data_IF_632249620722
#
_entry.id   IF_632249620722
#
_cell.length_a   1.000
_cell.length_b   1.000
_cell.length_c   1.000
_cell.angle_alpha   90.00
_cell.angle_beta   90.00
_cell.angle_gamma   90.00
#
_symmetry.space_group_name_H-M   'P 1'
#
loop_
_entity.id
_entity.type
_entity.pdbx_description
1 polymer ?
#
# COMPACT_ATOMS: atom_id res chain seq x y z
N UNK A 1 -62.07 -45.04 1.39
CA UNK A 1 -61.60 -44.04 1.91
C UNK A 1 -60.79 -43.70 1.06
N UNK A 2 -60.71 -42.45 0.42
CA UNK A 2 -59.82 -41.88 -0.48
C UNK A 2 -58.28 -41.15 0.03
N UNK A 3 -57.62 -41.39 -0.50
CA UNK A 3 -56.52 -40.73 0.35
C UNK A 3 -56.61 -39.11 -0.35
N UNK A 4 -56.31 -38.17 0.49
CA UNK A 4 -56.13 -36.86 0.14
C UNK A 4 -55.13 -36.42 -0.53
N UNK A 5 -54.71 -36.22 -2.28
CA UNK A 5 -53.81 -35.69 -2.62
C UNK A 5 -53.06 -34.68 -2.88
N UNK A 6 -53.15 -33.53 -1.51
CA UNK A 6 -53.06 -31.93 -1.67
C UNK A 6 -51.70 -31.65 -0.78
N UNK A 7 -50.58 -32.90 -0.33
CA UNK A 7 -49.21 -32.66 0.11
C UNK A 7 -48.43 -32.30 -0.64
N UNK A 8 -48.03 -32.84 -2.17
CA UNK A 8 -46.88 -32.07 -2.99
C UNK A 8 -47.11 -30.86 -3.79
N UNK A 9 -48.50 -30.53 -3.91
CA UNK A 9 -48.37 -28.66 -4.39
C UNK A 9 -48.28 -27.65 -3.60
N UNK A 10 -48.10 -28.27 -1.90
CA UNK A 10 -47.56 -27.26 -1.02
C UNK A 10 -46.23 -27.10 -1.08
N UNK A 11 -45.63 -27.95 -1.08
CA UNK A 11 -44.00 -28.22 -1.08
C UNK A 11 -42.93 -27.75 -2.02
N UNK A 12 -43.84 -27.92 -3.60
CA UNK A 12 -43.64 -27.05 -4.69
C UNK A 12 -43.65 -25.65 -4.72
N UNK A 13 -45.09 -24.88 -3.75
CA UNK A 13 -44.90 -24.14 -3.82
C UNK A 13 -44.24 -23.09 -2.69
N UNK A 14 -43.70 -23.86 -1.85
CA UNK A 14 -42.81 -23.51 -0.74
C UNK A 14 -41.40 -23.09 -1.37
N UNK A 15 -41.01 -24.53 -1.95
CA UNK A 15 -39.63 -24.67 -2.52
C UNK A 15 -39.73 -23.18 -3.63
N UNK A 16 -40.70 -22.80 -4.62
CA UNK A 16 -40.73 -22.47 -5.49
C UNK A 16 -40.47 -20.48 -5.06
N UNK A 17 -41.02 -20.56 -3.83
CA UNK A 17 -41.30 -19.04 -2.99
C UNK A 17 -40.12 -19.10 -2.60
N UNK A 18 -38.97 -20.04 -1.64
CA UNK A 18 -37.63 -19.73 -1.46
C UNK A 18 -36.82 -19.50 -2.25
N UNK A 19 -36.97 -20.02 -3.70
CA UNK A 19 -36.36 -20.06 -4.35
C UNK A 19 -36.34 -18.24 -5.30
N UNK A 20 -37.36 -18.24 -5.40
CA UNK A 20 -37.77 -16.29 -5.31
C UNK A 20 -36.79 -15.75 -4.41
N UNK A 21 -37.47 -15.83 -3.52
CA UNK A 21 -36.65 -15.52 -2.32
C UNK A 21 -35.54 -15.14 -2.07
N UNK A 22 -34.31 -15.97 -2.18
CA UNK A 22 -33.02 -16.18 -2.87
C UNK A 22 -32.44 -15.55 -3.81
N UNK A 23 -33.21 -15.68 -4.70
CA UNK A 23 -33.07 -15.14 -5.59
C UNK A 23 -32.97 -13.55 -5.56
N UNK A 24 -34.01 -12.87 -5.08
CA UNK A 24 -34.27 -11.36 -4.83
C UNK A 24 -33.29 -11.38 -3.75
N UNK A 25 -32.64 -11.56 -2.94
CA UNK A 25 -31.41 -11.34 -1.90
C UNK A 25 -30.36 -11.39 -2.75
N UNK A 26 -30.03 -12.32 -3.74
CA UNK A 26 -28.92 -11.89 -4.20
C UNK A 26 -28.65 -11.03 -5.23
N UNK A 27 -29.65 -10.79 -5.79
CA UNK A 27 -29.71 -9.68 -6.82
C UNK A 27 -29.68 -8.01 -6.31
N UNK A 28 -30.44 -8.04 -5.09
CA UNK A 28 -30.12 -6.89 -4.15
C UNK A 28 -28.87 -7.11 -3.47
N UNK A 29 -28.33 -7.79 -3.15
CA UNK A 29 -26.93 -8.12 -2.80
C UNK A 29 -25.66 -7.57 -3.87
N UNK A 30 -26.11 -8.34 -5.13
CA UNK A 30 -25.11 -7.45 -5.88
C UNK A 30 -25.74 -6.06 -6.10
N UNK A 31 -26.70 -5.66 -6.30
CA UNK A 31 -26.76 -4.54 -6.49
C UNK A 31 -26.53 -2.89 -5.61
N UNK A 32 -26.44 -3.87 -4.33
CA UNK A 32 -25.74 -2.90 -3.24
C UNK A 32 -23.92 -3.24 -3.28
N UNK A 33 -23.62 -4.34 -3.48
CA UNK A 33 -22.27 -4.54 -3.91
C UNK A 33 -21.62 -3.28 -5.32
N UNK A 34 -22.33 -3.55 -6.18
CA UNK A 34 -22.05 -2.28 -7.45
C UNK A 34 -22.02 -0.76 -6.56
N UNK A 35 -23.14 -0.56 -6.25
CA UNK A 35 -23.19 0.82 -5.02
C UNK A 35 -21.91 0.97 -4.36
N UNK A 36 -21.73 0.02 -3.53
CA UNK A 36 -20.83 0.14 -2.53
C UNK A 36 -19.75 0.25 -2.89
N UNK A 37 -18.74 -0.03 -4.27
CA UNK A 37 -17.86 0.21 -4.68
C UNK A 37 -17.75 1.08 -5.80
N UNK A 38 -18.75 2.16 -5.71
CA UNK A 38 -18.76 3.30 -6.10
C UNK A 38 -18.65 3.94 -4.59
N UNK A 39 -18.80 3.56 -3.51
CA UNK A 39 -18.97 4.66 -1.77
C UNK A 39 -17.35 4.50 -1.14
N UNK A 40 -16.73 5.50 -2.28
CA UNK A 40 -15.84 6.13 -1.20
C UNK A 40 -15.07 6.70 -0.29
N UNK A 41 -14.17 6.44 0.31
CA UNK A 41 -13.84 6.78 1.71
C UNK A 41 -12.60 7.35 1.65
N UNK A 42 -12.30 8.37 2.67
CA UNK A 42 -11.15 8.75 3.12
C UNK A 42 -10.99 8.33 4.41
N UNK A 43 -9.97 7.35 4.40
CA UNK A 43 -9.17 6.75 6.47
C UNK A 43 -8.44 7.40 6.71
N UNK A 44 -8.26 7.63 7.60
CA UNK A 44 -7.32 8.56 8.45
C UNK A 44 -6.61 7.46 9.79
N UNK A 45 -5.72 7.52 9.93
CA UNK A 45 -4.93 6.60 11.14
C UNK A 45 -4.14 7.76 11.38
N UNK A 46 -3.72 7.32 12.68
CA UNK A 46 -2.43 8.12 13.91
C UNK A 46 -1.53 6.74 13.73
N UNK A 47 -0.53 6.93 13.73
CA UNK A 47 1.14 6.25 13.84
C UNK A 47 2.29 6.86 14.44
N UNK A 48 2.87 6.22 15.89
CA UNK A 48 3.63 7.05 16.05
C UNK A 48 5.04 5.99 15.84
N UNK A 49 5.72 6.60 14.73
CA UNK A 49 6.52 5.86 13.93
C UNK A 49 7.75 6.83 13.26
N UNK A 50 7.89 8.19 13.72
CA UNK A 50 8.80 8.99 13.42
C UNK A 50 9.99 8.70 14.55
N UNK A 51 10.87 9.22 13.98
CA UNK A 51 12.54 9.53 15.21
C UNK A 51 11.71 10.57 15.93
N UNK A 52 12.38 10.48 17.61
CA UNK A 52 11.77 11.24 18.44
C UNK A 52 12.29 12.68 18.34
N UNK A 53 11.45 13.63 18.20
CA UNK A 53 11.68 15.39 18.02
C UNK A 53 11.60 15.72 16.01
N UNK A 54 11.01 14.25 15.40
CA UNK A 54 10.40 14.66 14.31
C UNK A 54 9.41 15.55 14.57
N UNK A 55 9.07 16.53 13.24
CA UNK A 55 7.58 17.08 13.05
C UNK A 55 6.80 16.61 12.80
N UNK A 56 5.40 16.46 12.61
CA UNK A 56 4.66 15.33 12.03
C UNK A 56 4.31 15.56 10.94
N UNK A 57 4.12 14.72 9.78
CA UNK A 57 4.42 14.34 8.47
C UNK A 57 2.93 13.43 7.77
N UNK A 58 2.55 14.44 7.51
CA UNK A 58 0.66 13.84 6.37
C UNK A 58 0.91 12.89 5.28
N UNK A 59 0.99 11.49 5.38
CA UNK A 59 1.02 10.95 4.46
C UNK A 59 -0.33 10.43 3.87
N UNK A 60 -0.69 10.15 2.19
CA UNK A 60 -1.46 9.84 1.30
C UNK A 60 -0.81 8.78 0.22
N UNK A 61 -1.53 7.59 1.03
CA UNK A 61 -1.39 6.22 0.20
C UNK A 61 -2.90 6.07 -0.27
N UNK A 62 -2.49 5.85 -1.87
CA UNK A 62 -3.03 5.50 -3.07
C UNK A 62 -2.86 4.50 -3.08
N UNK A 63 -3.52 3.19 -3.78
CA UNK A 63 -3.25 2.25 -4.31
C UNK A 63 -4.48 1.29 -4.98
N UNK A 64 -4.37 0.68 -5.79
CA UNK A 64 -5.81 -0.03 -6.58
C UNK A 64 -6.61 0.83 -7.14
N UNK A 65 -5.54 1.61 -8.02
CA UNK A 65 -7.05 2.96 -8.35
C UNK A 65 -7.73 2.02 -9.54
N UNK A 66 -7.40 1.10 -10.70
CA UNK A 66 -7.59 0.04 -11.90
C UNK A 66 -8.61 1.41 -12.57
N UNK A 67 -8.06 2.32 -12.76
CA UNK A 67 -8.76 3.21 -14.07
C UNK A 67 -9.11 3.02 -15.15
N UNK A 68 -10.43 3.18 -15.57
CA UNK A 68 -11.07 2.91 -17.17
C UNK A 68 -11.37 4.04 -17.58
N UNK A 69 -11.66 4.30 -18.62
CA UNK A 69 -11.81 5.52 -19.49
C UNK A 69 -13.73 6.12 -18.92
N UNK A 70 -14.68 5.11 -18.19
CA UNK A 70 -15.62 5.47 -18.10
C UNK A 70 -15.66 5.85 -16.51
N UNK A 71 -14.34 5.59 -15.53
CA UNK A 71 -14.75 6.33 -14.22
C UNK A 71 -14.47 7.39 -14.06
N UNK A 72 -15.37 8.39 -14.93
CA UNK A 72 -15.40 9.71 -14.55
C UNK A 72 -15.59 10.15 -13.28
N UNK A 73 -16.38 9.81 -12.21
CA UNK A 73 -16.70 9.78 -10.91
C UNK A 73 -15.65 9.74 -10.12
N UNK A 74 -14.86 8.54 -10.21
CA UNK A 74 -13.39 8.35 -9.57
C UNK A 74 -12.49 8.90 -9.91
N UNK A 75 -12.34 9.97 -11.37
CA UNK A 75 -11.37 10.82 -11.62
C UNK A 75 -11.65 11.98 -11.04
N UNK A 76 -12.85 12.10 -10.68
CA UNK A 76 -13.06 13.47 -9.62
C UNK A 76 -13.35 13.45 -8.29
N UNK A 77 -12.98 12.09 -7.83
CA UNK A 77 -12.44 12.30 -6.63
C UNK A 77 -11.45 12.13 -6.19
N UNK A 78 -10.40 11.38 -6.98
CA UNK A 78 -8.74 11.60 -7.07
C UNK A 78 -8.24 13.10 -6.77
N UNK A 79 -9.18 13.75 -8.19
CA UNK A 79 -8.36 15.62 -8.31
C UNK A 79 -9.10 15.90 -6.85
N UNK A 80 -9.84 15.60 -5.92
CA UNK A 80 -10.35 16.27 -4.61
C UNK A 80 -9.45 16.11 -3.80
N UNK A 81 -8.72 14.55 -3.60
CA UNK A 81 -7.70 14.60 -2.75
C UNK A 81 -6.28 15.53 -2.37
N UNK A 82 -6.20 16.64 -3.33
CA UNK A 82 -5.42 17.49 -3.16
C UNK A 82 -5.79 18.01 -2.12
N UNK A 83 -6.65 18.40 -1.60
CA UNK A 83 -7.55 18.99 -0.52
C UNK A 83 -7.50 18.46 1.01
N UNK A 84 -6.99 17.53 0.96
CA UNK A 84 -6.60 16.79 2.04
C UNK A 84 -5.03 17.48 2.48
N UNK A 85 -4.24 18.07 1.55
CA UNK A 85 -2.92 18.60 1.90
C UNK A 85 -1.54 17.46 1.96
N UNK A 86 -1.19 16.33 1.61
CA UNK A 86 -0.63 15.59 1.91
C UNK A 86 1.10 16.15 1.79
N UNK A 87 1.55 15.66 2.80
CA UNK A 87 3.21 16.21 2.66
C UNK A 87 3.86 15.21 1.99
N UNK A 88 3.67 14.13 1.51
CA UNK A 88 4.18 13.30 1.26
C UNK A 88 3.16 11.97 0.04
N UNK A 89 3.02 11.86 -1.04
CA UNK A 89 2.00 10.87 -1.56
C UNK A 89 2.94 9.31 -1.83
N UNK A 90 2.18 8.26 -1.35
CA UNK A 90 2.49 7.14 -1.64
C UNK A 90 1.71 6.46 -2.55
N UNK A 91 2.30 5.84 -3.89
CA UNK A 91 1.51 5.38 -4.74
C UNK A 91 1.84 3.60 -4.66
N UNK A 92 1.53 2.68 -4.44
CA UNK A 92 1.75 1.39 -4.06
C UNK A 92 1.18 0.40 -6.01
N UNK A 93 0.82 1.13 -6.79
CA UNK A 93 0.41 0.35 -8.06
C UNK A 93 -0.80 0.22 -8.54
N UNK A 94 -1.23 -0.69 -9.25
CA UNK A 94 -2.69 -0.97 -9.90
C UNK A 94 -3.29 -0.24 -10.65
N UNK A 95 -2.70 1.38 -10.96
CA UNK A 95 -2.95 2.43 -11.39
C UNK A 95 -4.36 2.59 -12.59
N UNK A 96 -4.09 1.52 -14.01
CA UNK A 96 -5.02 1.74 -14.81
C UNK A 96 -5.62 0.37 -15.19
N UNK A 97 -6.68 -0.03 -15.99
CA UNK A 97 -6.75 -1.14 -16.42
C UNK A 97 -6.66 -1.39 -18.18
N UNK A 98 -6.35 -0.21 -18.34
CA UNK A 98 -6.51 -0.29 -19.91
C UNK A 98 -5.46 1.36 -20.58
N UNK A 99 -5.17 0.77 -21.85
CA UNK A 99 -3.91 1.93 -21.93
C UNK A 99 -5.14 3.37 -22.11
N UNK A 100 -5.59 3.41 -22.82
CA UNK A 100 -6.47 4.52 -22.79
C UNK A 100 -6.73 5.48 -21.18
N UNK A 101 -6.22 4.55 -20.23
CA UNK A 101 -6.21 5.50 -18.98
C UNK A 101 -5.17 5.99 -18.18
N UNK A 102 -4.17 6.21 -19.13
CA UNK A 102 -3.21 6.65 -18.78
C UNK A 102 -3.05 8.02 -18.71
N UNK A 103 -3.72 8.80 -19.95
CA UNK A 103 -3.69 9.97 -20.17
C UNK A 103 -5.01 10.58 -18.98
N UNK A 104 -5.33 9.89 -18.15
CA UNK A 104 -6.96 9.74 -17.58
C UNK A 104 -6.22 9.78 -16.21
N UNK A 105 -5.62 8.79 -15.70
CA UNK A 105 -5.04 9.27 -14.25
C UNK A 105 -4.21 10.26 -13.81
N UNK A 106 -3.47 10.45 -15.20
CA UNK A 106 -2.15 11.57 -14.75
C UNK A 106 -3.21 12.97 -14.68
N UNK A 107 -4.15 13.01 -15.22
CA UNK A 107 -4.72 14.00 -15.19
C UNK A 107 -5.63 14.41 -13.49
N UNK A 108 -6.04 13.40 -13.47
CA UNK A 108 -6.79 12.94 -11.90
C UNK A 108 -5.53 13.07 -10.53
N UNK A 109 -4.61 12.35 -11.11
CA UNK A 109 -3.18 12.76 -10.08
C UNK A 109 -2.50 13.86 -10.06
N UNK A 110 -2.79 15.06 -11.46
CA UNK A 110 -1.79 16.09 -11.51
C UNK A 110 -2.17 17.08 -10.24
N UNK A 111 -3.03 17.36 -9.72
CA UNK A 111 -2.61 17.99 -8.15
C UNK A 111 -1.97 17.45 -7.70
N UNK A 112 -1.84 16.36 -7.14
CA UNK A 112 -1.26 15.53 -6.41
C UNK A 112 0.43 15.08 -7.09
N UNK A 113 0.88 15.00 -8.34
CA UNK A 113 1.95 15.35 -8.41
C UNK A 113 2.57 16.23 -8.74
N UNK A 114 2.06 17.40 -8.04
CA UNK A 114 3.51 18.03 -8.08
C UNK A 114 3.79 18.41 -6.38
N UNK A 115 3.05 17.34 -5.48
CA UNK A 115 3.23 16.74 -4.08
C UNK A 115 4.86 15.95 -4.36
N UNK A 116 6.11 15.81 -3.03
CA UNK A 116 6.98 14.38 -2.75
C UNK A 116 5.99 13.39 -3.06
N UNK A 117 6.46 12.63 -3.96
CA UNK A 117 5.59 11.02 -3.83
C UNK A 117 6.67 10.25 -4.34
N UNK A 118 6.62 8.69 -4.15
CA UNK A 118 7.09 8.16 -4.45
C UNK A 118 5.96 6.48 -5.27
N UNK A 119 6.56 5.81 -5.76
CA UNK A 119 5.38 5.01 -6.47
C UNK A 119 6.53 3.31 -6.48
N UNK A 120 5.20 2.40 -6.45
CA UNK A 120 6.19 0.72 -6.73
C UNK A 120 4.53 0.24 -8.05
N UNK A 121 5.17 -0.60 -8.99
CA UNK A 121 4.53 -1.07 -10.14
C UNK A 121 3.24 -2.26 -8.93
N UNK A 122 2.14 -2.39 -9.57
CA UNK A 122 1.26 -3.35 -9.80
C UNK A 122 1.16 -4.15 -11.09
N UNK A 123 0.44 -5.37 -10.77
CA UNK A 123 0.47 -6.13 -11.96
C UNK A 123 -0.58 -5.63 -13.07
N UNK A 124 -1.82 -4.80 -12.76
CA UNK A 124 -2.05 -3.91 -13.90
C UNK A 124 -1.48 -2.54 -14.45
N UNK A 125 -0.64 -2.76 -13.78
CA UNK A 125 0.30 -1.55 -14.66
C UNK A 125 1.35 -2.27 -15.39
N UNK A 126 0.93 -3.44 -15.80
CA UNK A 126 2.11 -4.34 -16.79
C UNK A 126 1.04 -4.78 -17.54
N UNK A 127 -0.10 -4.94 -17.38
CA UNK A 127 -0.56 -6.21 -18.17
C UNK A 127 -2.11 -6.01 -18.00
N UNK A 128 -2.83 -5.74 -19.34
CA UNK A 128 -4.49 -5.46 -19.39
C UNK A 128 -5.17 -6.49 -18.43
N UNK A 129 -6.05 -6.55 -17.78
CA UNK A 129 -6.97 -7.60 -17.35
C UNK A 129 -7.67 -7.99 -18.36
N UNK A 130 -8.00 -9.41 -18.26
CA UNK A 130 -8.46 -10.06 -19.22
C UNK A 130 -9.97 -10.89 -18.57
N UNK A 131 -11.38 -10.53 -19.47
CA UNK A 131 -12.46 -10.86 -18.65
C UNK A 131 -12.15 -12.14 -18.44
N UNK A 132 -12.84 -12.17 -16.95
CA UNK A 132 -12.78 -13.90 -15.80
C UNK A 132 -13.61 -13.76 -15.52
N UNK A 133 -13.68 -15.52 -15.07
CA UNK A 133 -15.45 -15.53 -13.98
C UNK A 133 -15.11 -15.43 -12.95
N UNK A 134 -16.05 -14.17 -12.10
CA UNK A 134 -16.25 -13.19 -10.91
C UNK A 134 -15.81 -14.36 -9.81
N UNK A 135 -16.54 -15.35 -9.68
CA UNK A 135 -16.22 -16.45 -8.81
C UNK A 135 -14.75 -17.14 -8.48
N UNK A 136 -14.17 -16.87 -9.60
CA UNK A 136 -12.12 -17.27 -9.61
C UNK A 136 -11.79 -16.25 -8.50
N UNK A 137 -12.05 -15.41 -7.99
CA UNK A 137 -11.52 -14.41 -6.99
C UNK A 137 -11.98 -14.88 -5.95
N UNK A 138 -12.46 -15.86 -5.95
CA UNK A 138 -12.51 -16.51 -4.39
C UNK A 138 -11.71 -18.39 -4.27
N UNK A 139 -11.02 -18.35 -5.23
CA UNK A 139 -10.52 -19.58 -5.72
C UNK A 139 -9.06 -19.47 -5.27
N UNK A 140 -8.65 -18.33 -4.57
CA UNK A 140 -7.16 -17.85 -4.16
C UNK A 140 -6.62 -17.28 -5.26
N UNK A 141 -5.40 -16.60 -5.05
CA UNK A 141 -4.14 -16.25 -5.72
C UNK A 141 -4.30 -16.04 -7.57
N UNK A 142 -4.56 -14.90 -7.75
CA UNK A 142 -4.57 -14.88 -9.69
C UNK A 142 -3.52 -15.96 -9.71
N UNK A 143 -3.31 -16.82 -11.02
CA UNK A 143 -2.10 -16.66 -11.74
C UNK A 143 -2.30 -16.32 -13.17
N UNK A 144 -0.63 -15.38 -13.06
CA UNK A 144 0.04 -15.10 -14.34
C UNK A 144 -0.70 -15.72 -15.53
N UNK A 145 -1.57 -15.22 -16.47
CA UNK A 145 -1.65 -15.59 -17.98
C UNK A 145 -0.81 -14.77 -18.86
N UNK A 146 0.40 -15.60 -19.41
CA UNK A 146 1.20 -14.74 -20.20
C UNK A 146 0.69 -14.60 -21.43
N UNK A 147 -0.20 -14.30 -21.81
CA UNK A 147 -1.32 -14.45 -22.89
C UNK A 147 -1.33 -12.56 -22.48
N UNK A 148 -1.70 -12.03 -21.94
CA UNK A 148 -2.20 -10.85 -21.24
C UNK A 148 -1.57 -9.38 -22.24
N UNK A 149 -2.56 -8.98 -22.46
CA UNK A 149 -2.21 -7.60 -23.81
C UNK A 149 -1.42 -6.72 -22.42
N UNK A 150 0.46 -5.98 -23.13
CA UNK A 150 1.37 -5.04 -22.25
C UNK A 150 0.25 -3.50 -22.64
N UNK A 151 0.11 -3.55 -21.26
CA UNK A 151 -0.20 -1.92 -20.62
C UNK A 151 1.49 -0.77 -21.46
N UNK A 152 1.09 0.38 -21.96
CA UNK A 152 2.04 1.14 -21.81
C UNK A 152 2.62 1.82 -20.59
N UNK A 153 3.16 1.27 -19.82
CA UNK A 153 3.81 0.85 -18.39
C UNK A 153 4.59 2.18 -18.32
N UNK A 154 5.65 2.78 -19.73
CA UNK A 154 6.74 3.59 -19.14
C UNK A 154 6.46 5.06 -19.59
N UNK A 155 5.12 5.02 -20.63
CA UNK A 155 4.50 5.98 -20.30
C UNK A 155 3.74 6.18 -18.76
N UNK A 156 3.48 5.54 -18.18
CA UNK A 156 2.54 6.21 -17.28
C UNK A 156 3.74 6.24 -16.08
N UNK A 157 4.76 5.28 -15.84
CA UNK A 157 5.76 5.85 -14.31
C UNK A 157 7.00 6.74 -15.19
N UNK A 158 7.19 6.85 -16.07
CA UNK A 158 8.28 8.04 -17.08
C UNK A 158 7.38 9.42 -16.78
N UNK A 159 6.30 9.82 -16.69
CA UNK A 159 5.22 10.74 -16.54
C UNK A 159 5.59 10.76 -14.74
N UNK A 160 5.42 9.76 -13.94
CA UNK A 160 5.52 9.92 -12.36
C UNK A 160 7.17 10.34 -12.25
N UNK A 161 8.24 9.85 -12.85
CA UNK A 161 9.44 10.63 -12.91
C UNK A 161 9.47 11.77 -12.98
N UNK A 162 8.82 12.12 -13.96
CA UNK A 162 9.12 13.26 -15.01
C UNK A 162 8.44 14.61 -13.84
N UNK A 163 7.71 14.06 -13.14
CA UNK A 163 6.46 15.01 -11.76
C UNK A 163 7.60 14.83 -11.03
N UNK A 164 8.78 14.29 -10.35
CA UNK A 164 9.55 14.34 -9.55
C UNK A 164 9.12 12.81 -8.36
N UNK A 165 8.06 12.07 -8.59
CA UNK A 165 8.51 11.46 -7.94
C UNK A 165 9.85 9.98 -7.79
N UNK A 166 9.94 9.55 -6.44
CA UNK A 166 10.50 8.65 -7.04
C UNK A 166 9.84 7.53 -7.10
N UNK A 167 10.92 6.60 -8.15
CA UNK A 167 10.02 5.15 -8.73
C UNK A 167 11.02 4.12 -7.73
N UNK A 168 10.57 3.24 -6.66
CA UNK A 168 10.88 2.15 -5.95
C UNK A 168 10.98 1.11 -6.44
N UNK A 169 10.62 1.13 -7.90
CA UNK A 169 11.12 -0.33 -8.52
C UNK A 169 12.16 -1.56 -8.28
N UNK A 170 12.17 -2.11 -7.42
CA UNK A 170 13.59 -3.08 -6.79
C UNK A 170 14.43 -2.08 -6.36
N UNK A 171 14.38 -1.07 -5.53
CA UNK A 171 15.04 0.16 -5.40
C UNK A 171 15.16 1.12 -4.16
N UNK A 172 15.67 1.57 -3.30
CA UNK A 172 15.79 2.77 -2.69
C UNK A 172 15.92 4.25 -3.22
N UNK A 173 15.48 5.14 -2.09
CA UNK A 173 15.57 6.70 -2.70
C UNK A 173 15.55 6.84 -1.37
N UNK A 174 16.44 8.08 -1.45
CA UNK A 174 16.42 9.24 0.18
C UNK A 174 15.39 10.31 -0.65
N UNK A 175 14.70 10.87 0.15
CA UNK A 175 13.33 12.22 -0.10
C UNK A 175 13.53 12.95 1.05
N UNK A 176 13.35 14.04 0.46
CA UNK A 176 13.20 15.23 1.70
C UNK A 176 11.82 15.75 1.67
N UNK A 177 11.95 15.70 2.58
CA UNK A 177 9.70 15.95 3.09
C UNK A 177 9.22 16.99 3.65
N UNK A 178 9.27 17.87 3.34
CA UNK A 178 9.02 19.51 4.08
C UNK A 178 8.23 18.95 4.86
N UNK A 179 7.93 19.46 6.33
CA UNK A 179 6.94 19.65 7.20
C UNK A 179 5.94 20.75 7.09
N UNK A 180 5.18 20.34 7.59
CA UNK A 180 4.09 21.89 7.75
C UNK A 180 4.60 22.64 8.70
N UNK A 181 5.78 22.12 9.70
CA UNK A 181 6.17 22.99 10.75
C UNK A 181 7.50 23.96 9.95
N UNK A 182 7.92 23.37 8.78
CA UNK A 182 8.90 24.14 7.85
C UNK A 182 10.22 23.75 7.93
N UNK A 183 10.68 22.32 8.72
CA UNK A 183 11.51 21.10 9.12
C UNK A 183 11.64 20.36 7.70
N UNK A 184 12.21 19.89 7.38
CA UNK A 184 12.57 18.68 6.59
C UNK A 184 12.90 17.24 7.11
N UNK A 185 11.61 16.43 6.94
CA UNK A 185 12.31 14.92 7.14
C UNK A 185 13.11 14.44 5.99
N UNK A 186 14.01 13.53 6.33
CA UNK A 186 14.38 12.60 5.12
C UNK A 186 14.07 11.28 5.53
N UNK A 187 13.78 10.52 4.46
CA UNK A 187 12.73 9.61 4.57
C UNK A 187 13.73 8.70 3.47
N UNK A 188 14.47 7.44 4.35
CA UNK A 188 15.19 6.41 3.45
C UNK A 188 13.88 5.41 2.99
N UNK A 189 13.22 5.14 1.52
CA UNK A 189 11.91 4.82 1.36
C UNK A 189 12.84 3.86 0.57
N UNK A 190 12.32 2.60 0.45
CA UNK A 190 12.91 1.56 -0.55
C UNK A 190 11.58 0.62 -1.00
N UNK A 191 11.59 0.24 -2.04
CA UNK A 191 10.48 -0.65 -2.65
C UNK A 191 11.10 -2.11 -3.76
N UNK A 192 9.95 -2.66 -3.98
CA UNK A 192 10.21 -3.65 -4.56
C UNK A 192 8.88 -3.75 -5.85
N UNK A 193 9.83 -4.48 -7.39
CA UNK A 193 8.83 -4.57 -8.27
C UNK A 193 7.86 -5.68 -8.04
N UNK A 194 6.64 -5.72 -8.46
CA UNK A 194 5.00 -6.98 -7.86
C UNK A 194 5.23 -8.22 -7.78
N UNK A 195 5.38 -8.07 -6.49
CA UNK A 195 5.81 -9.88 -5.71
C UNK A 195 5.14 -10.62 -6.20
N UNK A 196 3.25 -10.46 -7.06
CA UNK A 196 2.76 -11.25 -7.28
C UNK A 196 3.18 -11.50 -8.63
N UNK A 197 3.90 -10.57 -9.40
CA UNK A 197 4.41 -11.21 -11.07
C UNK A 197 5.82 -11.93 -10.40
N UNK A 198 6.32 -12.09 -9.46
CA UNK A 198 7.49 -12.56 -9.07
C UNK A 198 8.61 -12.05 -9.35
N UNK A 199 8.21 -10.75 -9.64
CA UNK A 199 9.37 -9.70 -10.39
C UNK A 199 10.26 -8.89 -9.11
N UNK A 200 9.58 -9.05 -7.99
CA UNK A 200 10.16 -8.21 -6.69
C UNK A 200 11.46 -8.75 -6.30
N UNK A 201 12.51 -8.02 -6.20
CA UNK A 201 14.11 -8.02 -5.55
C UNK A 201 14.22 -7.36 -4.28
N UNK A 202 14.77 -7.55 -3.05
CA UNK A 202 14.75 -6.26 -1.87
C UNK A 202 16.22 -6.40 -2.07
N UNK A 203 16.70 -4.82 -2.75
CA UNK A 203 17.75 -4.13 -2.53
C UNK A 203 18.09 -3.82 -1.56
N UNK A 204 17.19 -3.67 -0.20
CA UNK A 204 18.03 -2.76 1.02
C UNK A 204 17.33 -1.03 0.93
N UNK A 205 17.22 -0.75 1.97
CA UNK A 205 17.42 0.91 2.56
C UNK A 205 18.37 1.62 1.75
N UNK A 206 18.46 2.64 1.07
CA UNK A 206 19.36 3.62 0.70
C UNK A 206 20.44 3.77 1.89
N UNK A 207 21.19 4.05 1.63
CA UNK A 207 22.28 4.52 2.54
C UNK A 207 21.93 6.00 2.46
N UNK A 208 22.06 6.61 3.91
CA UNK A 208 22.01 7.89 3.35
C UNK A 208 22.77 9.03 3.24
N UNK A 209 22.21 10.15 3.15
CA UNK A 209 22.92 11.28 2.63
C UNK A 209 24.67 11.26 3.40
N UNK A 210 26.02 11.94 2.79
CA UNK A 210 26.59 12.01 4.04
C UNK A 210 26.32 13.37 4.25
N UNK A 211 26.98 13.48 5.54
CA UNK A 211 26.60 14.67 6.27
C UNK A 211 27.17 15.98 5.88
N UNK A 212 26.88 17.25 5.52
CA UNK A 212 27.04 18.24 5.34
C UNK A 212 28.27 18.51 5.95
N UNK A 213 30.05 18.15 4.96
CA UNK A 213 30.95 18.17 5.63
C UNK A 213 31.05 20.41 6.32
N UNK A 214 31.79 20.24 7.45
CA UNK A 214 31.93 21.21 8.94
C UNK A 214 32.11 22.53 7.54
N UNK A 215 31.28 23.46 7.69
CA UNK A 215 31.48 24.63 7.55
C UNK A 215 32.98 24.66 7.25
N UNK A 216 34.05 25.74 6.53
CA UNK A 216 35.44 25.74 6.38
C UNK A 216 35.47 27.15 7.69
N UNK A 217 35.50 26.97 8.69
CA UNK A 217 35.74 27.55 10.01
C UNK A 217 35.69 27.43 11.73
N UNK A 218 34.86 26.25 11.65
CA UNK A 218 35.02 25.42 12.93
C UNK A 218 35.78 24.60 13.28
N UNK A 219 36.89 25.01 12.54
CA UNK A 219 38.23 24.41 13.19
C UNK A 219 38.65 24.63 14.45
N UNK A 220 38.32 24.58 15.50
CA UNK A 220 38.57 24.29 17.12
C UNK A 220 40.45 24.28 17.12
N UNK A 221 40.43 25.24 17.61
CA UNK A 221 41.83 25.78 17.78
C UNK A 221 42.50 24.52 18.56
N UNK A 222 43.88 24.05 18.07
CA UNK A 222 44.71 22.76 18.71
C UNK A 222 45.02 23.29 20.20
N UNK A 223 44.58 22.54 20.91
CA UNK A 223 44.29 22.18 22.36
C UNK A 223 46.15 21.85 22.56
N UNK A 224 46.38 21.85 24.37
CA UNK A 224 47.54 21.51 23.96
C UNK A 224 47.60 20.74 23.99
N UNK A 225 49.12 19.52 23.47
CA UNK A 225 49.70 18.35 23.42
C UNK A 225 49.67 17.59 24.76
N UNK A 226 48.82 16.51 24.71
CA UNK A 226 49.25 15.74 26.51
C UNK A 226 50.81 14.81 26.06
N UNK A 227 51.28 15.01 26.96
CA UNK A 227 51.97 14.43 27.93
C UNK A 227 52.45 12.68 27.59
N UNK A 228 53.15 12.30 27.51
CA UNK A 228 53.53 10.69 27.30
C UNK A 228 53.12 10.09 29.28
N UNK A 229 51.86 9.17 28.63
CA UNK A 229 51.68 7.91 29.39
C UNK A 229 51.51 6.48 29.05
N UNK A 230 52.25 6.02 28.72
CA UNK A 230 52.05 4.49 28.36
C UNK A 230 51.07 3.80 29.61
N UNK A 231 50.47 2.90 28.91
CA UNK A 231 49.85 1.17 28.96
C UNK A 231 49.02 0.74 28.45
N UNK A 232 49.67 -0.43 27.78
CA UNK A 232 48.82 -1.36 27.31
C UNK A 232 47.13 -1.68 28.29
N UNK A 233 46.04 -1.84 27.54
CA UNK A 233 44.79 -2.96 28.04
C UNK A 233 44.02 -3.45 26.82
N UNK A 234 44.00 -4.59 26.80
CA UNK A 234 43.31 -5.36 25.56
C UNK A 234 42.14 -4.83 25.17
N UNK A 235 42.27 -4.95 24.08
CA UNK A 235 40.85 -5.02 22.50
C UNK A 235 39.17 -5.50 23.94
N UNK A 236 38.52 -4.76 23.88
CA UNK A 236 37.56 -4.97 24.17
C UNK A 236 36.57 -5.65 23.34
N UNK A 237 36.04 -6.74 23.12
CA UNK A 237 34.99 -7.07 21.49
C UNK A 237 34.05 -5.84 21.46
N UNK A 238 33.71 -5.68 20.18
CA UNK A 238 32.57 -4.67 19.95
C UNK A 238 31.11 -5.77 20.40
N UNK A 239 30.90 -4.97 21.19
CA UNK A 239 29.29 -4.74 21.25
C UNK A 239 28.65 -5.16 20.70
N UNK A 240 28.07 -5.91 19.60
CA UNK A 240 27.01 -5.81 18.62
C UNK A 240 25.30 -5.55 19.18
N UNK A 241 25.50 -4.72 20.13
CA UNK A 241 24.62 -4.21 20.76
C UNK A 241 23.09 -3.96 19.74
N UNK A 242 22.24 -4.98 19.55
CA UNK A 242 21.43 -4.91 18.61
C UNK A 242 20.47 -3.44 18.50
N UNK A 243 20.93 -2.48 17.62
CA UNK A 243 20.15 -1.05 17.82
C UNK A 243 18.67 -1.32 17.57
N UNK A 244 17.94 -1.20 18.51
CA UNK A 244 16.17 -0.50 18.75
C UNK A 244 15.93 -0.43 17.45
N UNK A 245 15.01 -0.18 17.30
CA UNK A 245 14.08 0.83 16.08
C UNK A 245 14.39 2.31 16.11
N UNK A 246 15.21 2.51 15.02
CA UNK A 246 15.58 3.92 14.87
C UNK A 246 16.62 4.63 15.48
N UNK A 247 18.13 3.61 15.65
CA UNK A 247 18.88 4.12 16.30
C UNK A 247 19.40 5.06 15.87
N UNK A 248 19.64 5.33 14.54
CA UNK A 248 20.49 6.14 13.56
C UNK A 248 19.03 7.27 13.43
N UNK A 249 18.28 8.18 13.99
CA UNK A 249 17.38 9.31 13.90
C UNK A 249 17.00 9.30 12.67
N UNK A 250 16.29 8.30 11.56
CA UNK A 250 16.27 8.56 10.48
C UNK A 250 15.00 7.25 10.26
N UNK A 251 14.15 7.56 9.68
CA UNK A 251 12.86 7.11 8.98
C UNK A 251 12.99 6.04 7.98
N UNK A 252 12.66 5.18 8.11
CA UNK A 252 12.19 3.89 6.52
C UNK A 252 11.60 3.51 6.68
N UNK A 253 11.16 3.79 5.06
CA UNK A 253 9.51 3.49 4.44
C UNK A 253 9.73 2.41 3.74
N UNK A 254 9.23 1.24 3.86
CA UNK A 254 8.71 0.32 2.91
C UNK A 254 7.69 -0.09 2.23
N UNK A 255 7.78 -0.10 0.80
CA UNK A 255 6.39 -0.17 0.08
C UNK A 255 6.38 -0.94 -1.35
N UNK A 256 5.01 -1.66 -1.23
CA UNK A 256 5.04 -2.80 -2.17
C UNK A 256 4.12 -3.28 -2.93
N UNK A 257 3.76 -3.63 -3.73
CA UNK A 257 2.05 -3.38 -4.25
C UNK A 257 1.35 -4.72 -3.37
N UNK A 258 2.21 -5.89 -3.84
CA UNK A 258 1.43 -7.23 -2.83
C UNK A 258 2.48 -7.62 -1.55
N UNK A 259 1.34 -7.31 -0.68
CA UNK A 259 1.96 -7.92 0.86
C UNK A 259 2.43 -9.24 1.01
N UNK A 260 3.18 -9.74 0.38
CA UNK A 260 3.70 -11.12 0.06
C UNK A 260 5.03 -11.39 1.81
N UNK A 261 4.51 -12.40 2.51
CA UNK A 261 4.79 -12.47 3.43
C UNK A 261 7.00 -12.40 3.31
N UNK A 262 7.13 -12.83 2.97
CA UNK A 262 8.78 -13.07 1.84
C UNK A 262 9.11 -11.48 1.76
N UNK A 263 8.26 -10.93 0.87
CA UNK A 263 8.84 -9.44 1.27
C UNK A 263 8.51 -8.60 2.38
N UNK A 264 7.65 -8.25 2.90
CA UNK A 264 7.35 -8.28 4.14
C UNK A 264 8.29 -8.50 5.27
N UNK A 265 8.90 -10.06 5.29
CA UNK A 265 9.99 -10.71 6.59
C UNK A 265 11.68 -9.33 6.20
N UNK A 266 11.78 -9.56 4.59
CA UNK A 266 12.96 -8.77 4.21
C UNK A 266 13.05 -7.03 4.36
N UNK A 267 11.81 -6.84 4.26
CA UNK A 267 12.19 -4.94 4.74
C UNK A 267 11.98 -5.28 6.20
N UNK A 268 11.20 -5.68 7.22
CA UNK A 268 11.43 -5.68 8.58
C UNK A 268 12.70 -6.26 9.04
N UNK A 269 13.42 -6.99 8.26
CA UNK A 269 14.55 -7.58 8.86
C UNK A 269 15.65 -6.47 8.49
N UNK A 270 15.32 -5.66 7.61
CA UNK A 270 16.14 -4.36 7.12
C UNK A 270 16.25 -3.07 7.92
N UNK A 271 15.03 -2.95 8.66
CA UNK A 271 14.83 -1.88 9.55
C UNK A 271 13.62 -1.04 9.22
N UNK A 272 12.73 -1.40 8.64
CA UNK A 272 11.80 -0.70 8.29
C UNK A 272 11.11 -0.65 9.61
N UNK A 273 10.30 1.08 9.28
CA UNK A 273 9.62 1.88 10.85
C UNK A 273 8.39 1.55 10.19
N UNK A 274 7.82 1.70 8.96
CA UNK A 274 6.52 1.30 8.32
C UNK A 274 6.63 0.81 7.19
N UNK A 275 5.36 -0.12 6.73
CA UNK A 275 5.41 -0.91 5.32
C UNK A 275 3.83 -0.32 5.00
N UNK A 276 3.78 -0.45 3.49
CA UNK A 276 3.28 0.24 2.95
C UNK A 276 2.57 -0.65 1.74
N UNK A 277 0.94 -1.06 1.32
CA UNK A 277 0.66 -2.18 0.79
C UNK A 277 -0.71 -2.09 0.22
N UNK A 278 -0.70 -2.70 -0.80
CA UNK A 278 -1.76 -2.81 -1.68
C UNK A 278 -2.28 -3.90 -1.76
N UNK A 279 -2.91 -4.14 -3.26
CA UNK A 279 -3.13 -5.65 -3.91
C UNK A 279 -4.68 -6.45 -3.27
N UNK A 280 -4.87 -6.48 -2.02
CA UNK A 280 -5.76 -7.70 -1.10
C UNK A 280 -6.67 -6.89 -2.37
N UNK A 281 -7.38 -5.31 -2.09
CA UNK A 281 -8.46 -4.78 -2.09
C UNK A 281 -9.47 -5.04 -0.91
N UNK A 282 -8.36 -5.09 0.57
CA UNK A 282 -9.42 -5.25 1.71
C UNK A 282 -9.96 -6.48 1.57
N UNK A 283 -9.68 -7.76 0.60
CA UNK A 283 -10.22 -9.17 0.59
C UNK A 283 -11.95 -8.55 -0.53
N UNK A 284 -12.28 -7.10 -0.93
CA UNK A 284 -13.21 -7.07 -1.22
C UNK A 284 -14.59 -6.95 -1.15
N UNK A 285 -14.99 -8.36 -1.03
CA UNK A 285 -16.25 -9.13 -0.62
C UNK A 285 -15.76 -9.61 0.84
N UNK A 286 -16.42 -8.68 2.12
CA UNK A 286 -16.28 -8.98 3.35
C UNK A 286 -17.52 -9.28 4.09
N UNK A 287 -17.18 -10.23 5.13
CA UNK A 287 -18.64 -11.36 5.58
C UNK A 287 -18.31 -9.98 7.37
N UNK A 288 -19.70 -9.05 7.70
CA UNK A 288 -19.32 -8.51 8.79
C UNK A 288 -19.52 -9.24 10.20
N UNK A 289 -18.36 -8.69 10.83
CA UNK A 289 -17.79 -9.47 11.95
C UNK A 289 -17.02 -10.70 11.66
N UNK A 290 -16.94 -11.70 10.45
CA UNK A 290 -15.95 -11.94 10.04
C UNK A 290 -14.43 -11.43 9.31
N UNK A 291 -14.66 -10.25 8.43
CA UNK A 291 -13.75 -9.76 7.46
C UNK A 291 -13.44 -10.46 6.33
N UNK A 292 -12.06 -9.68 5.81
CA UNK A 292 -12.11 -10.38 4.37
C UNK A 292 -12.33 -12.22 3.95
N UNK A 293 -12.71 -12.80 2.75
CA UNK A 293 -12.69 -14.34 2.44
C UNK A 293 -11.18 -14.40 2.11
N UNK A 294 -10.76 -13.63 1.39
CA UNK A 294 -9.42 -13.48 0.58
C UNK A 294 -8.73 -12.64 0.81
N UNK A 295 -7.32 -12.98 0.64
CA UNK A 295 -6.37 -11.75 0.45
C UNK A 295 -5.51 -11.46 -1.10
N UNK A 296 -5.60 -12.97 -1.67
CA UNK A 296 -5.08 -12.52 -3.18
C UNK A 296 -3.68 -13.08 -2.85
N UNK A 297 -3.23 -13.05 -1.72
CA UNK A 297 -1.60 -13.49 -1.46
C UNK A 297 -1.74 -14.44 -0.20
N UNK A 298 -0.24 -14.51 0.29
CA UNK A 298 -0.37 -15.36 1.48
C UNK A 298 -0.68 -14.49 2.80
N UNK A 299 -0.74 -13.02 2.92
CA UNK A 299 -1.30 -12.45 3.90
C UNK A 299 -2.36 -12.81 4.98
N UNK A 300 -1.91 -12.87 6.59
CA UNK A 300 -3.78 -13.41 7.17
C UNK A 300 -4.69 -12.30 6.79
N UNK A 301 -5.59 -13.12 6.62
CA UNK A 301 -7.04 -12.27 6.45
C UNK A 301 -7.26 -11.45 7.34
N UNK A 302 -6.90 -11.37 8.91
CA UNK A 302 -7.19 -9.83 9.02
C UNK A 302 -6.73 -8.95 8.80
N UNK A 303 -5.63 -8.88 8.35
CA UNK A 303 -4.70 -8.07 7.96
C UNK A 303 -4.71 -7.36 6.42
N UNK A 304 -5.63 -8.09 5.43
CA UNK A 304 -6.05 -7.47 4.59
C UNK A 304 -6.76 -6.45 4.39
N UNK A 305 -6.69 -5.17 5.42
CA UNK A 305 -6.97 -4.20 4.86
C UNK A 305 -6.37 -3.53 6.37
N UNK A 306 -6.36 -2.25 6.43
CA UNK A 306 -6.16 -1.20 7.61
C UNK A 306 -4.90 -1.15 8.13
N UNK A 307 -4.43 -0.75 9.46
CA UNK A 307 -3.63 -0.95 10.30
C UNK A 307 -3.31 -2.04 10.79
N UNK A 308 -1.67 -2.65 10.69
CA UNK A 308 -1.51 -3.63 11.34
C UNK A 308 -0.58 -3.71 12.14
N UNK A 309 0.47 -5.17 12.61
CA UNK A 309 1.67 -4.70 13.11
C UNK A 309 2.32 -6.11 11.90
N UNK A 310 3.35 -5.64 11.56
CA UNK A 310 4.23 -7.14 11.19
C UNK A 310 5.72 -7.28 11.65
N UNK A 311 5.71 -8.89 11.99
CA UNK A 311 6.78 -9.74 13.25
C UNK A 311 7.94 -10.34 12.52
N UNK A 312 8.86 -10.15 12.17
CA UNK A 312 9.64 -11.05 11.49
C UNK A 312 11.42 -10.25 12.13
N UNK A 313 12.49 -11.06 12.17
CA UNK A 313 13.68 -11.10 13.01
C UNK A 313 13.84 -10.61 14.21
N UNK A 314 12.65 -10.72 14.84
CA UNK A 314 12.70 -10.12 16.47
C UNK A 314 12.44 -8.47 16.19
N UNK A 315 11.68 -7.92 15.06
CA UNK A 315 10.91 -6.88 15.06
C UNK A 315 9.83 -6.62 14.75
N UNK A 316 8.91 -5.67 14.97
CA UNK A 316 7.72 -5.03 15.11
C UNK A 316 7.68 -3.93 14.62
N UNK A 317 7.21 -4.47 13.52
CA UNK A 317 6.77 -3.05 12.54
C UNK A 317 5.15 -2.43 12.19
N UNK A 318 5.18 -1.20 12.18
CA UNK A 318 3.35 -0.63 11.60
C UNK A 318 3.45 -1.24 10.35
N UNK A 319 2.19 -1.98 9.89
CA UNK A 319 2.10 -2.29 8.13
C UNK A 319 0.63 -1.58 8.51
N UNK A 320 0.29 -0.78 7.08
CA UNK A 320 -0.64 -0.81 6.92
C UNK A 320 -1.04 -1.07 5.59
N UNK A 321 -2.32 -1.45 4.73
CA UNK A 321 -2.68 -2.44 3.71
C UNK A 321 -4.32 -1.46 3.47
N UNK A 322 -3.87 -1.31 2.06
CA UNK A 322 -4.27 0.17 1.86
C UNK A 322 -5.42 -1.32 1.25
N UNK A 323 -7.39 -0.90 1.09
CA UNK A 323 -8.29 -2.06 0.77
C UNK A 323 -8.55 -1.13 -0.80
N UNK A 324 -7.80 -0.04 -1.33
CA UNK A 324 -7.71 0.24 -3.25
C UNK A 324 -8.83 1.31 -2.95
N UNK A 325 -8.71 1.84 -4.41
CA UNK A 325 -9.70 2.97 -4.55
C UNK A 325 -10.73 2.21 -5.96
N UNK A 326 -10.08 0.91 -6.46
CA UNK A 326 -10.57 -0.13 -7.79
C UNK A 326 -11.35 -1.01 -7.15
N UNK A 327 -11.30 -1.80 -8.09
CA UNK A 327 -12.20 -3.26 -7.84
C UNK A 327 -11.26 -4.17 -8.69
N UNK A 328 -11.13 -5.10 -8.12
CA UNK A 328 -10.32 -6.20 -8.96
C UNK A 328 -11.47 -6.20 -10.67
N UNK A 329 -10.77 -6.11 -11.51
CA UNK A 329 -11.24 -5.89 -12.63
C UNK A 329 -12.21 -6.86 -13.21
N UNK A 330 -11.66 -8.38 -13.10
CA UNK A 330 -13.28 -9.72 -13.31
C UNK A 330 -14.24 -9.58 -11.92
N UNK A 331 -14.54 -8.36 -10.90
CA UNK A 331 -15.49 -8.44 -10.39
C UNK A 331 -15.37 -7.19 -9.44
N UNK A 332 -16.88 -6.35 -10.44
CA UNK A 332 -16.61 -4.76 -10.32
C UNK A 332 -17.95 -4.70 -8.73
N UNK A 333 -17.60 -5.80 -8.22
CA UNK A 333 -18.46 -5.64 -6.59
C UNK A 333 -17.87 -5.20 -5.15
N UNK A 334 -17.98 -4.61 -3.72
CA UNK A 334 -17.64 -4.63 -2.86
C UNK A 334 -18.27 -4.91 -1.97
N UNK A 335 -18.22 -5.35 -0.79
CA UNK A 335 -19.33 -6.19 0.10
C UNK A 335 -18.84 -5.64 1.50
N UNK A 336 -19.36 -5.07 2.38
CA UNK A 336 -18.93 -4.45 3.53
C UNK A 336 -16.85 -4.27 3.51
N UNK A 337 -17.01 -3.59 2.24
CA UNK A 337 -15.34 -3.55 1.88
C UNK A 337 -15.17 -2.24 1.58
N UNK A 338 -15.57 -0.83 1.53
CA UNK A 338 -15.43 0.21 1.02
C UNK A 338 -13.84 0.37 0.06
N UNK A 339 -14.23 1.22 -1.12
CA UNK A 339 -12.58 1.68 -1.43
C UNK A 339 -12.21 2.68 -0.47
N UNK A 340 -10.96 2.28 -0.53
CA UNK A 340 -10.91 3.99 0.11
C UNK A 340 -9.32 4.59 -0.40
N UNK A 341 -8.86 5.94 -0.42
CA UNK A 341 -7.62 6.31 0.14
C UNK A 341 -7.28 6.68 1.76
N UNK A 342 -6.19 6.29 1.82
CA UNK A 342 -5.91 6.44 3.53
C UNK A 342 -4.88 7.34 3.66
N UNK A 343 -5.10 8.21 4.81
CA UNK A 343 -4.07 8.86 5.30
C UNK A 343 -3.54 9.08 6.54
N UNK A 344 -2.50 8.42 6.63
CA UNK A 344 -1.29 8.87 7.52
C UNK A 344 -0.95 9.74 8.56
N UNK A 345 -1.30 10.10 9.37
CA UNK A 345 -0.35 11.28 10.07
C UNK A 345 0.70 10.56 11.64
N UNK A 346 1.92 10.79 10.67
CA UNK A 346 3.23 10.13 11.27
C UNK A 346 3.40 11.30 12.43
N UNK A 347 3.77 10.25 13.50
CA UNK A 347 4.11 11.35 14.31
C UNK A 347 4.96 10.48 15.36
N UNK A 348 5.92 11.39 15.51
CA UNK A 348 7.34 11.22 16.69
C UNK A 348 7.33 9.83 17.47
N UNK A 349 7.91 8.85 17.79
CA UNK A 349 7.64 7.94 19.11
C UNK A 349 8.14 9.27 20.41
N UNK A 350 7.72 8.32 21.12
CA UNK A 350 7.70 9.00 22.75
C UNK A 350 9.20 9.13 23.17
#
# INVERSE_FOLDING_TARGET
>A
MRPSATAPRRLVRAGSRAAVGMGAAAALGLAWGLVEAEARVVRTHRLAVLPAGADPVRVLHLSDIHLLPRNRSRMAWLRGLDALEPDLVVNTGDNISAAASVPLVLDALGPLLRRPGVFVPGSNDYYEPKPANPFRYFAGPSRMDEDRARLPTEALFGAFRAAGWADLTNRGSVLSVPTRAGTVLEVLAAGTDDPHLGLDAWGGFPAPAPAPAPAPGDAAAPGPAPGDAAASGPASAHDDGAAGPGGDGRFRLGVTHAPYRRVLDAMTADGADLLLAGHTHGGQVCLPGFGALVTNCDLPRPQASGVSTWNAAGRTVSLEVSAGLGTAPSAPVRFACRPEAVVLELLPRA
#
